data_IF_809937391096
#
_entry.id   IF_809937391096
#
_cell.length_a   1.000
_cell.length_b   1.000
_cell.length_c   1.000
_cell.angle_alpha   90.00
_cell.angle_beta   90.00
_cell.angle_gamma   90.00
#
_symmetry.space_group_name_H-M   'P 1'
#
loop_
_entity.id
_entity.type
_entity.pdbx_description
1 polymer ?
#
# COMPACT_ATOMS: atom_id res chain seq x y z
N UNK A 1 31.41 -50.56 -31.92
CA UNK A 1 32.24 -51.03 -30.63
C UNK A 1 32.90 -49.68 -30.32
N UNK A 2 32.51 -48.55 -29.49
CA UNK A 2 32.56 -48.54 -28.35
C UNK A 2 33.94 -48.38 -28.04
N UNK A 3 34.53 -47.46 -27.00
CA UNK A 3 34.19 -46.24 -26.04
C UNK A 3 35.11 -45.31 -25.91
N UNK A 4 34.48 -44.13 -25.48
CA UNK A 4 34.49 -43.15 -24.74
C UNK A 4 35.56 -42.17 -24.28
N UNK A 5 35.38 -40.87 -24.23
CA UNK A 5 36.33 -39.94 -22.90
C UNK A 5 37.58 -39.55 -23.42
N UNK A 6 38.28 -38.40 -22.94
CA UNK A 6 37.71 -37.34 -22.17
C UNK A 6 38.21 -35.83 -22.45
N UNK A 7 37.15 -34.85 -23.47
CA UNK A 7 37.29 -33.62 -22.75
C UNK A 7 36.45 -32.85 -21.65
N UNK A 8 37.02 -32.42 -20.69
CA UNK A 8 36.33 -32.01 -19.96
C UNK A 8 36.23 -30.66 -20.16
N UNK A 9 35.06 -29.90 -21.45
CA UNK A 9 34.67 -28.73 -21.13
C UNK A 9 33.36 -29.11 -20.10
N UNK A 10 33.74 -28.18 -18.89
CA UNK A 10 32.89 -27.33 -18.38
C UNK A 10 32.10 -26.66 -18.51
N UNK A 11 30.71 -26.75 -19.24
CA UNK A 11 29.71 -25.83 -19.67
C UNK A 11 29.20 -25.13 -18.56
N UNK A 12 29.67 -24.38 -17.63
CA UNK A 12 29.28 -23.32 -16.66
C UNK A 12 27.51 -22.97 -17.69
N UNK A 13 26.74 -23.61 -17.66
CA UNK A 13 25.16 -22.97 -17.64
C UNK A 13 25.20 -21.79 -16.20
N UNK A 14 25.01 -20.45 -16.58
CA UNK A 14 25.11 -19.16 -16.51
C UNK A 14 23.32 -19.32 -16.56
N UNK A 15 22.81 -19.94 -15.39
CA UNK A 15 21.78 -19.82 -15.30
C UNK A 15 21.11 -18.49 -14.76
N UNK A 16 20.72 -17.77 -15.05
CA UNK A 16 20.23 -16.39 -14.31
C UNK A 16 19.76 -16.58 -13.52
N UNK A 17 20.15 -16.68 -12.03
CA UNK A 17 18.98 -16.50 -10.97
C UNK A 17 18.34 -15.25 -11.19
N UNK A 18 17.01 -14.98 -11.53
CA UNK A 18 15.87 -14.71 -11.88
C UNK A 18 15.94 -14.38 -10.30
N UNK A 19 16.05 -13.59 -9.52
CA UNK A 19 15.38 -13.39 -8.05
C UNK A 19 13.88 -13.01 -8.49
N UNK A 20 13.53 -14.16 -8.50
CA UNK A 20 11.78 -13.97 -8.41
C UNK A 20 11.70 -13.02 -7.13
N UNK A 21 11.27 -11.78 -7.32
CA UNK A 21 10.61 -11.10 -6.59
C UNK A 21 9.16 -11.71 -6.03
N UNK A 22 9.12 -12.81 -5.22
CA UNK A 22 7.80 -12.95 -4.78
C UNK A 22 7.41 -12.00 -3.84
N UNK A 23 5.77 -11.36 -4.29
CA UNK A 23 5.24 -11.13 -3.45
C UNK A 23 5.03 -12.38 -2.51
N UNK A 24 4.67 -11.49 -1.47
CA UNK A 24 4.34 -12.86 -0.43
C UNK A 24 3.12 -12.32 -0.16
N UNK A 25 1.84 -13.22 -0.90
CA UNK A 25 0.85 -12.81 -0.89
C UNK A 25 0.29 -12.73 0.91
N UNK A 26 -0.11 -11.80 1.09
CA UNK A 26 -0.55 -12.18 2.69
C UNK A 26 -1.97 -12.44 2.41
N UNK A 27 -2.51 -13.93 3.08
CA UNK A 27 -3.73 -14.13 3.47
C UNK A 27 -4.03 -14.85 4.31
N UNK A 28 -5.04 -15.24 4.70
CA UNK A 28 -6.15 -15.94 5.61
C UNK A 28 -6.10 -15.00 7.30
N UNK A 29 -6.30 -15.65 8.18
CA UNK A 29 -6.50 -15.01 9.76
C UNK A 29 -4.82 -15.17 10.20
N UNK A 30 -4.61 -13.80 10.81
CA UNK A 30 -3.12 -13.71 10.96
C UNK A 30 -3.40 -12.94 12.33
N UNK A 31 -3.74 -13.02 13.74
CA UNK A 31 -4.05 -12.77 15.12
C UNK A 31 -3.21 -12.29 15.44
N UNK A 32 -3.16 -10.59 15.98
CA UNK A 32 -2.06 -10.37 16.55
C UNK A 32 -1.88 -10.08 18.01
N UNK A 33 -0.55 -9.85 18.56
CA UNK A 33 -0.65 -9.38 20.28
C UNK A 33 -0.04 -7.91 20.19
N UNK A 34 -0.73 -7.19 20.76
CA UNK A 34 -0.39 -5.69 20.75
C UNK A 34 -0.18 -5.67 22.08
N UNK A 35 1.12 -4.89 22.21
CA UNK A 35 1.20 -4.53 23.87
C UNK A 35 1.54 -3.47 24.01
N UNK A 36 0.37 -2.45 24.88
CA UNK A 36 0.83 -1.15 25.33
C UNK A 36 1.54 -0.90 26.27
N UNK A 37 2.49 0.10 26.12
CA UNK A 37 3.81 0.47 26.83
C UNK A 37 3.44 1.96 27.15
N UNK A 38 4.01 1.92 28.50
CA UNK A 38 4.07 3.54 29.02
C UNK A 38 5.71 4.05 29.48
N UNK A 39 6.22 4.65 29.58
CA UNK A 39 7.74 4.97 30.00
C UNK A 39 7.63 5.28 31.33
N UNK A 40 8.62 4.98 32.18
CA UNK A 40 8.88 4.96 33.50
C UNK A 40 8.49 6.41 34.15
N UNK A 41 9.45 7.30 33.44
CA UNK A 41 8.38 8.88 33.75
C UNK A 41 6.66 9.21 33.46
N UNK A 42 6.61 8.36 32.60
CA UNK A 42 5.26 8.61 32.24
C UNK A 42 4.11 7.16 32.77
N UNK A 43 4.74 6.87 33.92
CA UNK A 43 3.27 5.77 34.56
C UNK A 43 2.50 5.63 34.87
N UNK A 44 1.85 7.22 34.54
CA UNK A 44 0.70 7.40 35.04
C UNK A 44 -0.29 8.05 33.83
N UNK A 45 0.42 7.93 33.00
CA UNK A 45 -0.25 8.52 31.54
C UNK A 45 -0.56 7.20 30.61
N UNK A 46 -2.10 7.28 30.28
CA UNK A 46 -2.85 6.13 29.08
C UNK A 46 -3.33 6.87 28.57
N UNK A 47 -2.76 7.70 27.09
CA UNK A 47 -3.79 8.23 26.18
C UNK A 47 -5.29 8.13 26.08
N UNK A 48 -5.39 6.55 26.03
CA UNK A 48 -6.60 5.81 26.00
C UNK A 48 -6.43 4.47 26.76
N UNK A 49 -7.73 4.45 27.15
CA UNK A 49 -8.15 2.90 27.44
C UNK A 49 -7.68 2.22 26.93
N UNK A 50 -7.37 0.38 27.57
CA UNK A 50 -7.13 -0.47 27.18
C UNK A 50 -8.67 -0.78 26.58
N UNK A 51 -9.13 -0.93 26.76
CA UNK A 51 -10.88 -0.90 26.53
C UNK A 51 -10.72 -0.28 24.74
N UNK A 52 -10.94 1.17 25.26
CA UNK A 52 -10.78 1.48 23.76
C UNK A 52 -10.22 1.57 22.90
N UNK A 53 -8.20 0.83 23.04
CA UNK A 53 -7.65 0.34 22.22
C UNK A 53 -8.50 -0.94 21.95
N UNK A 54 -8.82 -2.01 22.55
CA UNK A 54 -9.48 -3.47 21.60
C UNK A 54 -10.56 -2.91 21.01
N UNK A 55 -11.57 -2.07 21.65
CA UNK A 55 -12.68 -1.70 20.43
C UNK A 55 -11.98 -1.10 18.78
N UNK A 56 -11.10 -0.81 19.01
CA UNK A 56 -10.17 0.26 17.66
C UNK A 56 -9.83 -0.90 16.86
N UNK A 57 -9.01 -1.73 17.70
CA UNK A 57 -8.73 -2.59 17.05
C UNK A 57 -9.38 -4.00 16.22
N UNK A 58 -10.31 -4.36 17.18
CA UNK A 58 -10.96 -5.61 16.88
C UNK A 58 -12.62 -5.75 16.97
N UNK A 59 -12.95 -4.29 17.42
CA UNK A 59 -14.48 -4.01 17.34
C UNK A 59 -15.06 -4.83 16.76
N UNK A 60 -16.57 -5.28 17.32
CA UNK A 60 -17.58 -6.02 15.86
C UNK A 60 -18.59 -5.00 15.32
N UNK A 61 -18.89 -5.73 14.40
CA UNK A 61 -20.06 -5.05 12.91
C UNK A 61 -20.37 -3.66 13.19
N UNK A 62 -20.55 -3.52 14.56
CA UNK A 62 -21.49 -1.96 14.82
C UNK A 62 -19.90 -0.71 14.69
N UNK A 63 -18.80 -1.08 14.34
CA UNK A 63 -17.59 -0.55 14.30
C UNK A 63 -17.26 -0.53 13.03
N UNK A 64 -17.80 0.02 11.79
CA UNK A 64 -16.90 -0.16 10.52
C UNK A 64 -15.35 0.33 10.08
N UNK A 65 -15.13 0.95 11.31
CA UNK A 65 -13.81 1.76 11.02
C UNK A 65 -12.85 0.95 11.64
N UNK A 66 -12.91 -0.48 12.58
CA UNK A 66 -11.78 -0.83 12.83
C UNK A 66 -10.86 -1.31 12.30
N UNK A 67 -9.42 -1.53 13.10
CA UNK A 67 -8.61 -2.25 11.80
C UNK A 67 -8.31 -3.51 11.08
N UNK A 68 -9.41 -3.98 12.12
CA UNK A 68 -9.90 -5.72 11.53
C UNK A 68 -10.73 -5.35 10.31
N UNK A 69 -11.72 -4.15 10.66
CA UNK A 69 -12.82 -4.08 9.25
C UNK A 69 -12.00 -3.95 8.50
N UNK A 70 -11.10 -2.84 8.53
CA UNK A 70 -10.41 -2.27 7.15
C UNK A 70 -9.08 -3.20 6.62
N UNK A 71 -8.80 -4.44 7.35
CA UNK A 71 -7.89 -5.35 6.95
C UNK A 71 -9.11 -6.05 6.17
N UNK A 72 -10.30 -6.67 6.26
CA UNK A 72 -11.17 -7.34 6.22
C UNK A 72 -11.88 -6.46 4.76
N UNK A 73 -12.06 -5.45 5.00
CA UNK A 73 -12.54 -4.39 3.10
C UNK A 73 -11.75 -4.52 2.56
N UNK A 74 -10.74 -4.21 2.96
CA UNK A 74 -9.61 -3.80 1.59
C UNK A 74 -9.01 -5.02 1.08
N UNK A 75 -8.87 -6.26 1.81
CA UNK A 75 -8.49 -7.46 0.92
C UNK A 75 -9.64 -8.54 0.93
N UNK A 76 -10.93 -7.94 0.61
CA UNK A 76 -12.11 -8.47 0.22
C UNK A 76 -12.03 -9.51 0.78
N UNK A 77 -11.91 -9.71 2.10
CA UNK A 77 -12.20 -10.86 2.73
C UNK A 77 -10.77 -11.99 2.92
N UNK A 78 -9.89 -11.75 2.04
CA UNK A 78 -8.62 -12.42 1.93
C UNK A 78 -8.19 -12.29 3.28
N UNK A 79 -8.08 -11.17 3.74
CA UNK A 79 -6.97 -11.26 4.91
C UNK A 79 -7.80 -10.64 6.39
N UNK A 80 -7.55 -11.03 7.30
CA UNK A 80 -7.69 -11.09 9.07
C UNK A 80 -7.02 -10.73 9.71
N UNK A 81 -7.04 -9.86 10.95
CA UNK A 81 -6.66 -9.80 12.06
C UNK A 81 -7.67 -10.52 13.38
N UNK A 82 -8.46 -11.00 13.16
CA UNK A 82 -9.45 -11.32 13.95
C UNK A 82 -8.93 -12.23 15.10
N UNK A 83 -9.39 -12.25 16.38
CA UNK A 83 -9.05 -12.68 17.36
C UNK A 83 -7.71 -11.94 17.84
N UNK A 84 -7.25 -11.04 17.33
CA UNK A 84 -6.02 -10.24 17.90
C UNK A 84 -5.97 -9.84 19.37
N UNK A 85 -5.40 -9.51 20.30
CA UNK A 85 -5.44 -9.39 21.65
C UNK A 85 -4.58 -8.24 21.83
N UNK A 86 -5.45 -7.44 22.87
CA UNK A 86 -4.85 -6.39 23.24
C UNK A 86 -4.29 -6.44 24.79
N UNK A 87 -3.10 -6.73 25.45
CA UNK A 87 -2.77 -6.77 26.43
C UNK A 87 -2.67 -5.58 27.18
N UNK A 88 -2.33 -5.51 28.84
CA UNK A 88 -2.12 -4.14 29.25
C UNK A 88 -0.96 -3.36 29.17
N UNK A 89 -1.22 -2.13 29.81
CA UNK A 89 -0.28 -1.28 29.64
C UNK A 89 1.11 -1.72 30.79
N UNK A 90 2.22 -1.91 29.96
CA UNK A 90 3.03 -2.47 30.71
C UNK A 90 3.95 -0.83 30.87
N UNK A 91 4.31 -0.72 32.08
CA UNK A 91 5.42 0.50 32.40
C UNK A 91 7.24 -0.16 32.16
N UNK A 92 7.45 0.03 30.71
CA UNK A 92 9.27 -0.05 30.16
C UNK A 92 10.21 0.88 31.75
N UNK A 93 11.12 0.41 31.55
CA UNK A 93 12.10 0.65 32.66
C UNK A 93 13.30 1.89 31.85
N UNK A 94 12.48 2.24 30.66
CA UNK A 94 13.74 3.47 30.61
C UNK A 94 12.15 4.81 30.47
N UNK A 95 12.87 5.90 30.72
CA UNK A 95 12.28 7.11 30.28
C UNK A 95 11.88 7.19 29.21
N UNK A 96 11.27 8.29 29.05
CA UNK A 96 11.10 9.01 27.48
C UNK A 96 12.18 9.41 26.73
N UNK A 97 12.92 10.06 27.49
CA UNK A 97 14.49 10.70 27.32
C UNK A 97 15.15 10.31 27.46
N UNK A 98 15.11 8.62 27.81
CA UNK A 98 16.25 7.43 27.46
C UNK A 98 16.19 7.12 26.42
N UNK A 99 15.03 7.13 25.77
CA UNK A 99 14.56 6.59 24.02
C UNK A 99 14.66 7.48 23.48
N UNK A 100 14.45 8.60 23.16
CA UNK A 100 14.96 9.98 22.91
C UNK A 100 16.75 9.67 22.37
N UNK A 101 17.30 9.80 23.27
CA UNK A 101 18.54 9.59 23.54
C UNK A 101 19.28 8.57 23.07
N UNK A 102 18.46 7.42 22.80
CA UNK A 102 18.92 6.07 22.38
C UNK A 102 18.78 6.36 21.00
N UNK A 103 17.78 7.11 20.39
CA UNK A 103 17.60 7.12 19.23
C UNK A 103 18.46 8.16 17.85
N UNK A 104 18.28 9.04 19.48
CA UNK A 104 19.31 10.33 18.69
C UNK A 104 20.62 9.94 18.82
N UNK A 105 21.29 9.10 19.51
CA UNK A 105 22.67 8.65 19.47
C UNK A 105 23.36 7.17 18.25
N UNK A 106 21.74 6.88 17.69
CA UNK A 106 22.11 5.99 16.60
C UNK A 106 21.63 6.77 15.40
N UNK A 107 21.49 8.15 16.00
CA UNK A 107 21.34 9.31 14.50
C UNK A 107 22.54 10.80 14.81
N UNK A 108 23.46 10.07 15.08
CA UNK A 108 24.74 11.41 14.97
C UNK A 108 24.87 11.71 13.86
N UNK A 109 23.75 12.24 13.35
CA UNK A 109 24.16 12.53 11.51
C UNK A 109 22.92 13.33 11.38
N UNK A 110 21.60 13.21 12.09
CA UNK A 110 20.70 14.22 11.69
C UNK A 110 19.71 14.80 12.73
N UNK A 111 19.81 16.27 12.62
CA UNK A 111 19.09 17.29 13.65
C UNK A 111 17.89 17.21 13.12
N UNK A 112 16.76 17.45 14.44
CA UNK A 112 15.36 17.70 14.60
C UNK A 112 14.29 16.22 14.13
N UNK A 113 13.52 16.48 15.34
CA UNK A 113 12.16 15.80 14.60
C UNK A 113 11.45 15.76 13.39
N UNK A 114 10.93 15.29 12.73
CA UNK A 114 10.27 15.57 11.51
C UNK A 114 8.93 15.51 11.62
N UNK A 115 8.42 17.27 10.84
CA UNK A 115 7.10 17.20 10.41
C UNK A 115 6.42 16.69 9.35
N UNK A 116 5.57 16.16 9.32
CA UNK A 116 4.75 15.12 7.91
C UNK A 116 4.29 15.96 6.99
N UNK A 117 4.81 15.76 5.86
CA UNK A 117 4.37 16.62 4.42
C UNK A 117 5.32 17.26 3.55
N UNK A 118 4.77 17.41 2.30
CA UNK A 118 5.39 18.10 1.26
C UNK A 118 6.87 18.72 1.17
N UNK A 119 7.90 18.56 1.50
CA UNK A 119 8.95 19.54 1.24
C UNK A 119 9.77 18.16 0.86
N UNK A 120 9.74 18.71 -0.89
CA UNK A 120 10.64 17.66 -1.46
C UNK A 120 12.36 17.54 -1.12
N UNK A 121 12.50 17.93 0.10
CA UNK A 121 13.74 18.14 0.38
C UNK A 121 14.07 17.38 1.62
N UNK A 122 12.79 16.80 2.33
CA UNK A 122 12.90 16.40 3.23
C UNK A 122 12.12 14.65 3.58
N UNK A 123 13.20 13.31 3.69
CA UNK A 123 12.89 12.18 3.87
C UNK A 123 12.23 11.92 5.22
N UNK A 124 10.96 11.31 5.37
CA UNK A 124 10.55 10.96 6.57
C UNK A 124 11.16 10.01 7.06
N UNK A 125 11.55 8.73 6.16
CA UNK A 125 11.68 7.57 6.38
C UNK A 125 13.41 7.46 5.22
N UNK A 126 14.43 7.38 5.71
CA UNK A 126 15.73 6.98 5.08
C UNK A 126 15.81 6.52 3.77
N UNK A 127 14.79 5.54 3.67
CA UNK A 127 14.43 4.35 2.63
C UNK A 127 13.63 5.16 1.87
N UNK A 128 12.73 5.93 1.99
CA UNK A 128 11.40 6.56 1.23
C UNK A 128 12.05 7.26 0.20
N UNK A 129 11.65 7.30 -0.87
CA UNK A 129 11.59 7.66 -2.13
C UNK A 129 10.59 8.87 -2.09
N UNK A 130 11.35 10.24 -3.05
CA UNK A 130 10.50 11.38 -3.16
C UNK A 130 9.20 10.98 -4.20
N UNK A 131 8.38 11.31 -3.58
CA UNK A 131 6.93 11.13 -4.03
C UNK A 131 6.02 9.85 -3.51
N UNK A 132 6.81 8.87 -2.95
CA UNK A 132 6.47 7.59 -2.58
C UNK A 132 5.23 7.82 -1.38
N UNK A 133 5.02 9.34 -0.89
CA UNK A 133 3.65 8.91 -0.15
C UNK A 133 2.97 10.74 -0.23
N UNK A 134 2.71 10.61 -1.91
CA UNK A 134 2.00 12.13 -2.29
C UNK A 134 1.32 11.70 -2.64
N UNK A 135 0.57 10.22 -2.95
CA UNK A 135 -1.03 10.06 -3.25
C UNK A 135 -2.00 10.29 -2.39
N UNK A 136 -2.70 10.95 -2.72
CA UNK A 136 -4.36 11.63 -1.46
C UNK A 136 -4.99 10.60 -1.33
N UNK A 137 -5.17 8.92 -2.76
CA UNK A 137 -6.08 8.08 -2.37
C UNK A 137 -5.53 7.17 -1.66
N UNK A 138 -3.97 7.04 -1.39
CA UNK A 138 -3.55 5.72 -0.67
C UNK A 138 -3.58 6.07 0.58
N UNK A 139 -3.68 4.91 1.69
CA UNK A 139 -3.54 5.19 3.10
C UNK A 139 -2.32 5.69 3.62
N UNK A 140 -1.06 4.81 2.78
CA UNK A 140 0.06 4.85 2.89
C UNK A 140 0.39 6.09 2.73
N UNK A 141 -0.18 7.10 2.13
CA UNK A 141 0.10 8.49 2.32
C UNK A 141 -0.07 9.44 3.74
N UNK A 142 -0.38 8.68 4.46
CA UNK A 142 -0.61 9.73 6.14
C UNK A 142 -1.56 10.56 5.63
N UNK A 143 -1.32 11.37 6.47
CA UNK A 143 -1.90 13.07 6.68
C UNK A 143 -2.43 13.72 5.49
N UNK A 144 -1.72 12.81 4.19
CA UNK A 144 -1.95 13.86 3.19
C UNK A 144 -3.37 13.17 2.40
N UNK A 145 -3.92 11.81 2.74
CA UNK A 145 -4.54 11.43 1.97
C UNK A 145 -5.87 11.90 2.54
N UNK A 146 -6.92 11.57 1.29
CA UNK A 146 -8.95 12.07 1.38
C UNK A 146 -9.30 11.03 2.34
N UNK A 147 -9.15 11.64 4.48
CA UNK A 147 -9.39 10.54 5.51
C UNK A 147 -10.88 11.60 5.53
N UNK A 148 -11.75 10.76 6.77
CA UNK A 148 -13.14 10.90 7.06
C UNK A 148 -12.70 10.92 8.29
N UNK A 149 -14.06 11.22 8.85
CA UNK A 149 -14.30 11.25 10.53
C UNK A 149 -15.03 10.05 10.86
N UNK A 150 -14.21 9.10 12.16
CA UNK A 150 -14.84 7.90 12.45
C UNK A 150 -15.01 8.20 14.02
N UNK A 151 -15.36 6.96 14.78
CA UNK A 151 -15.99 6.96 15.96
C UNK A 151 -14.11 6.68 16.55
N UNK A 152 -12.84 6.67 16.04
CA UNK A 152 -11.58 5.94 16.49
C UNK A 152 -10.89 7.49 16.01
N UNK A 153 -11.68 9.04 15.21
CA UNK A 153 -10.48 9.85 15.11
C UNK A 153 -10.88 10.09 13.32
N UNK A 154 -9.53 10.43 12.40
CA UNK A 154 -9.51 10.37 11.22
C UNK A 154 -9.75 8.79 10.45
N UNK A 155 -9.99 8.33 10.08
CA UNK A 155 -9.66 6.94 8.52
C UNK A 155 -9.61 8.06 7.41
N UNK A 156 -8.55 7.02 7.00
CA UNK A 156 -8.24 7.24 5.50
C UNK A 156 -8.71 6.20 4.70
N UNK A 157 -8.20 6.50 3.27
CA UNK A 157 -9.03 5.68 2.27
C UNK A 157 -8.47 4.66 2.43
N UNK A 158 -8.49 3.40 1.55
CA UNK A 158 -7.38 2.05 1.05
C UNK A 158 -6.60 2.05 0.71
N UNK A 159 -5.87 1.39 0.28
CA UNK A 159 -4.92 1.18 -0.03
C UNK A 159 -5.15 0.97 -2.07
N UNK A 160 -4.20 1.65 -2.45
CA UNK A 160 -4.29 1.88 -4.23
C UNK A 160 -3.86 0.39 -4.41
N UNK A 161 -4.18 0.54 -5.85
CA UNK A 161 -4.29 -1.20 -6.56
C UNK A 161 -2.56 -1.75 -6.79
N UNK A 162 -1.60 -1.03 -6.99
CA UNK A 162 -0.49 -1.47 -6.90
C UNK A 162 -0.13 -2.22 -5.44
N UNK A 163 -0.22 -1.62 -4.25
CA UNK A 163 -0.16 -2.37 -2.57
C UNK A 163 -1.11 -2.97 -3.13
N UNK A 164 -2.35 -2.91 -3.24
CA UNK A 164 -3.18 -4.27 -3.25
C UNK A 164 -2.96 -5.52 -3.64
N UNK A 165 -2.38 -5.45 -4.92
CA UNK A 165 -1.56 -6.49 -6.23
C UNK A 165 -0.66 -6.70 -4.89
N UNK A 166 0.22 -6.45 -4.47
CA UNK A 166 1.42 -6.88 -3.78
C UNK A 166 1.51 -7.57 -2.82
N UNK A 167 0.34 -7.33 -2.46
CA UNK A 167 -0.42 -7.96 -1.00
C UNK A 167 -1.20 -9.64 -1.44
N UNK A 168 -1.48 -9.22 -2.92
CA UNK A 168 -1.82 -10.18 -3.32
C UNK A 168 -3.54 -10.24 -3.10
N UNK A 169 -4.04 -9.40 -2.87
CA UNK A 169 -5.25 -8.69 -2.83
C UNK A 169 -6.17 -8.58 -3.94
N UNK A 170 -5.64 -8.16 -5.42
CA UNK A 170 -6.58 -8.15 -6.36
C UNK A 170 -6.98 -10.09 -6.82
N UNK A 171 -8.12 -9.95 -7.94
CA UNK A 171 -8.12 -10.95 -8.23
C UNK A 171 -7.23 -10.80 -9.22
N UNK A 172 -6.04 -11.68 -9.95
CA UNK A 172 -5.73 -11.71 -11.24
C UNK A 172 -6.36 -11.67 -12.39
N UNK A 173 -7.83 -12.29 -12.45
CA UNK A 173 -8.63 -12.81 -13.36
C UNK A 173 -9.52 -11.25 -13.91
N UNK A 174 -9.10 -10.36 -13.04
CA UNK A 174 -9.84 -8.79 -13.14
C UNK A 174 -8.49 -7.77 -12.92
N UNK A 175 -7.47 -8.11 -13.28
CA UNK A 175 -6.20 -7.42 -13.48
C UNK A 175 -5.38 -7.53 -14.88
N UNK A 176 -5.66 -6.27 -15.65
CA UNK A 176 -5.01 -6.32 -17.13
C UNK A 176 -3.55 -5.59 -17.78
N UNK A 177 -2.64 -6.08 -18.30
CA UNK A 177 -1.42 -6.19 -18.12
C UNK A 177 -1.04 -5.59 -20.02
N UNK A 178 -0.96 -4.49 -20.52
CA UNK A 178 -0.83 -4.18 -21.89
C UNK A 178 0.19 -4.51 -22.13
N UNK A 179 0.05 -5.50 -23.13
CA UNK A 179 1.55 -5.66 -24.04
C UNK A 179 1.68 -4.67 -24.78
N UNK A 180 3.37 -5.00 -25.74
CA UNK A 180 4.14 -3.95 -26.62
C UNK A 180 3.16 -3.96 -27.96
N UNK A 181 1.35 -4.15 -27.64
CA UNK A 181 1.33 -4.06 -29.40
C UNK A 181 0.95 -2.42 -29.33
N UNK A 182 1.26 -2.00 -30.36
CA UNK A 182 1.07 -0.82 -31.04
C UNK A 182 -0.23 -0.96 -31.74
N UNK A 183 -1.21 -0.25 -32.02
CA UNK A 183 -2.18 0.48 -32.64
C UNK A 183 -3.68 0.11 -32.08
N UNK A 184 -3.82 -0.60 -31.49
CA UNK A 184 -5.16 -0.97 -31.70
C UNK A 184 -6.29 -0.12 -30.54
N UNK A 185 -7.56 0.10 -30.46
CA UNK A 185 -8.20 1.14 -29.37
C UNK A 185 -9.10 0.11 -28.91
N UNK A 186 -8.86 -0.03 -27.75
CA UNK A 186 -9.51 -0.63 -26.18
C UNK A 186 -10.33 -0.05 -25.73
N UNK A 187 -11.83 -0.39 -25.62
CA UNK A 187 -12.79 0.19 -24.52
C UNK A 187 -12.85 -0.74 -23.47
N UNK A 188 -12.56 -0.30 -22.53
CA UNK A 188 -12.91 -1.40 -20.95
C UNK A 188 -13.69 -1.00 -20.34
N UNK A 189 -14.22 -1.88 -19.93
CA UNK A 189 -15.02 -1.23 -18.42
C UNK A 189 -14.25 -1.66 -16.97
N UNK A 190 -14.01 -0.43 -16.48
CA UNK A 190 -13.53 -0.41 -15.05
C UNK A 190 -14.68 -0.26 -13.54
N UNK A 191 -14.29 -1.17 -12.92
CA UNK A 191 -14.68 -0.86 -12.41
C UNK A 191 -14.08 -0.42 -10.68
N UNK A 192 -14.50 0.10 -9.39
CA UNK A 192 -14.01 0.75 -8.36
C UNK A 192 -13.37 -0.30 -7.57
N UNK A 193 -12.30 -0.16 -7.15
CA UNK A 193 -11.81 -1.11 -6.20
C UNK A 193 -11.79 -0.49 -4.83
N UNK A 194 -12.65 0.50 -5.06
CA UNK A 194 -13.38 1.29 -3.40
C UNK A 194 -14.79 0.06 -2.70
N UNK A 195 -15.73 -0.68 -4.35
CA UNK A 195 -16.42 -1.20 -3.57
C UNK A 195 -15.87 -2.78 -3.89
N UNK A 196 -16.99 -3.84 -2.72
CA UNK A 196 -16.48 -5.32 -2.91
C UNK A 196 -16.44 -5.70 -4.21
N UNK A 197 -15.44 -6.76 -4.66
CA UNK A 197 -14.86 -7.13 -5.71
C UNK A 197 -16.45 -8.21 -6.14
N UNK A 198 -16.84 -8.79 -4.83
CA UNK A 198 -17.87 -9.80 -5.45
C UNK A 198 -19.06 -8.99 -6.24
N UNK A 199 -19.07 -7.51 -5.89
CA UNK A 199 -20.42 -6.99 -6.15
C UNK A 199 -20.36 -6.05 -7.56
N UNK A 200 -18.92 -6.19 -8.05
CA UNK A 200 -18.49 -6.12 -9.67
C UNK A 200 -18.16 -6.67 -10.62
N UNK A 201 -17.81 -6.27 -11.64
CA UNK A 201 -17.03 -7.50 -12.97
C UNK A 201 -16.55 -6.58 -13.86
N UNK A 202 -16.24 -5.10 -13.83
CA UNK A 202 -15.10 -4.77 -14.83
C UNK A 202 -13.85 -5.12 -14.24
N UNK A 203 -12.63 -4.49 -15.17
CA UNK A 203 -11.68 -4.42 -14.16
C UNK A 203 -11.37 -3.20 -13.46
N UNK A 204 -10.48 -4.11 -11.89
CA UNK A 204 -10.05 -3.21 -10.95
C UNK A 204 -8.59 -2.74 -11.04
N UNK A 205 -7.50 -2.96 -11.77
CA UNK A 205 -6.46 -2.00 -12.36
C UNK A 205 -5.91 -2.58 -13.82
N UNK A 206 -5.91 -1.37 -14.33
CA UNK A 206 -5.19 -1.63 -15.57
C UNK A 206 -3.33 -0.99 -15.66
N UNK A 207 -2.55 -1.99 -16.04
CA UNK A 207 -1.41 -2.04 -16.07
C UNK A 207 -0.92 -1.38 -17.53
N UNK A 208 -0.36 -0.40 -18.01
CA UNK A 208 -0.07 0.63 -19.25
C UNK A 208 1.90 0.24 -19.23
N UNK A 209 2.48 -0.21 -19.62
CA UNK A 209 3.81 0.08 -20.11
C UNK A 209 4.30 1.62 -20.28
N UNK A 210 5.19 1.99 -19.96
CA UNK A 210 5.40 3.69 -20.61
C UNK A 210 7.07 3.97 -21.21
N UNK A 211 7.98 2.75 -20.42
CA UNK A 211 8.86 2.39 -20.94
C UNK A 211 9.02 1.30 -21.88
N UNK A 212 10.04 1.98 -23.19
CA UNK A 212 10.21 1.08 -24.34
C UNK A 212 11.08 0.32 -23.98
N UNK A 213 12.46 0.55 -22.77
CA UNK A 213 13.45 -0.30 -22.49
C UNK A 213 13.21 -1.00 -21.06
N UNK A 214 12.17 -0.30 -20.44
CA UNK A 214 12.09 -1.41 -19.16
C UNK A 214 10.65 -1.82 -19.57
N UNK A 215 9.85 -2.65 -19.34
CA UNK A 215 8.34 -3.32 -19.17
C UNK A 215 8.25 -3.39 -17.75
N UNK A 216 8.94 -3.08 -16.89
CA UNK A 216 8.61 -3.18 -15.57
C UNK A 216 8.40 -2.29 -15.40
N UNK A 217 8.40 -0.64 -16.08
CA UNK A 217 7.74 0.87 -15.98
C UNK A 217 6.91 1.23 -16.80
N UNK A 218 5.51 1.25 -15.91
CA UNK A 218 4.12 0.83 -16.27
C UNK A 218 3.42 2.24 -15.47
N UNK A 219 2.11 2.76 -15.56
CA UNK A 219 1.07 3.53 -15.04
C UNK A 219 0.65 2.28 -14.85
N UNK A 220 0.00 2.37 -13.90
CA UNK A 220 -1.20 1.76 -13.20
C UNK A 220 -2.79 2.71 -13.38
N UNK A 221 -3.60 2.48 -13.63
CA UNK A 221 -5.21 3.02 -13.77
C UNK A 221 -5.57 2.16 -12.89
N UNK A 222 -6.75 2.72 -11.89
CA UNK A 222 -7.70 2.34 -10.92
C UNK A 222 -8.62 3.44 -11.05
N UNK A 223 -10.11 2.90 -10.78
CA UNK A 223 -11.31 4.20 -10.41
C UNK A 223 -11.42 3.64 -8.79
N UNK A 224 -11.72 4.86 -8.14
CA UNK A 224 -12.01 4.76 -7.01
C UNK A 224 -13.30 5.73 -6.96
N UNK A 225 -14.12 5.37 -6.10
CA UNK A 225 -15.67 5.91 -5.71
C UNK A 225 -15.76 6.09 -3.85
N UNK A 226 -16.71 7.41 -3.88
CA UNK A 226 -16.91 7.58 -2.54
C UNK A 226 -17.25 6.25 -1.16
N UNK A 227 -17.06 5.01 -1.36
CA UNK A 227 -17.58 4.34 -0.83
C UNK A 227 -16.69 3.43 0.23
N UNK A 228 -17.28 2.67 1.28
CA UNK A 228 -16.72 2.44 2.39
C UNK A 228 -15.27 3.28 3.03
N UNK A 229 -14.01 2.54 2.96
CA UNK A 229 -13.03 3.46 3.21
C UNK A 229 -12.84 4.77 2.44
N UNK A 230 -13.37 5.05 1.81
CA UNK A 230 -13.12 6.06 0.27
C UNK A 230 -13.95 7.12 0.42
N UNK A 231 -14.93 7.18 1.15
CA UNK A 231 -16.13 8.16 1.41
C UNK A 231 -15.21 9.53 2.03
N UNK A 232 -14.02 9.50 1.85
CA UNK A 232 -13.47 10.54 2.09
C UNK A 232 -13.03 11.28 0.82
N UNK A 233 -13.32 10.60 -0.23
CA UNK A 233 -13.38 10.85 -1.98
C UNK A 233 -14.27 11.98 -2.00
N UNK A 234 -14.60 13.24 -2.96
CA UNK A 234 -15.51 14.00 -3.30
C UNK A 234 -16.62 13.39 -4.37
N UNK A 235 -15.57 12.80 -5.19
CA UNK A 235 -16.51 12.29 -6.14
C UNK A 235 -15.92 10.92 -6.65
N UNK A 236 -16.47 10.00 -7.48
CA UNK A 236 -15.71 8.64 -8.16
C UNK A 236 -14.72 9.64 -9.58
N UNK A 237 -13.83 9.23 -9.62
CA UNK A 237 -12.19 9.70 -10.07
C UNK A 237 -11.63 8.56 -10.55
N UNK A 238 -11.00 8.43 -11.79
CA UNK A 238 -9.92 7.76 -12.63
C UNK A 238 -8.66 8.22 -11.23
N UNK A 239 -8.07 7.41 -11.35
CA UNK A 239 -6.73 7.50 -11.21
C UNK A 239 -5.73 7.26 -11.64
N UNK A 240 -4.64 7.38 -12.24
CA UNK A 240 -3.61 7.10 -12.64
C UNK A 240 -2.26 7.75 -12.02
N UNK A 241 -2.16 6.87 -11.30
CA UNK A 241 -0.37 6.40 -10.58
C UNK A 241 1.07 5.95 -11.54
N UNK A 242 1.68 6.65 -11.76
CA UNK A 242 3.00 6.38 -12.39
C UNK A 242 3.96 5.64 -11.54
N UNK A 243 4.17 4.51 -11.80
CA UNK A 243 4.92 3.48 -10.72
C UNK A 243 6.75 3.63 -11.34
N UNK A 244 7.34 3.70 -10.89
CA UNK A 244 8.85 3.27 -11.35
C UNK A 244 9.31 1.72 -10.47
N UNK A 245 9.99 0.68 -10.96
CA UNK A 245 9.94 -0.36 -10.16
C UNK A 245 11.37 -0.37 -10.24
N UNK A 246 11.82 0.71 -8.84
CA UNK A 246 12.87 0.47 -8.41
C UNK A 246 12.82 0.05 -7.06
N UNK A 247 13.09 -1.32 -7.28
CA UNK A 247 13.26 -2.30 -5.95
C UNK A 247 12.72 -1.97 -4.39
N UNK A 248 11.51 -2.39 -4.43
CA UNK A 248 10.66 -2.15 -3.10
C UNK A 248 10.16 -0.74 -2.73
N UNK A 249 10.10 0.09 -3.69
CA UNK A 249 9.46 1.68 -3.35
C UNK A 249 8.41 2.20 -4.66
N UNK A 250 7.20 2.05 -4.47
CA UNK A 250 6.10 2.53 -4.95
C UNK A 250 6.09 3.95 -5.10
N UNK A 251 6.60 4.68 -6.07
CA UNK A 251 6.63 6.20 -6.31
C UNK A 251 5.59 6.77 -7.05
N UNK A 252 4.53 7.12 -6.35
CA UNK A 252 3.35 7.97 -6.68
C UNK A 252 3.34 9.31 -7.47
N UNK A 253 3.73 9.35 -8.40
CA UNK A 253 3.66 10.72 -9.07
C UNK A 253 2.00 10.90 -9.66
N UNK A 254 1.35 11.85 -9.05
CA UNK A 254 -0.34 12.31 -9.80
C UNK A 254 0.71 13.67 -11.23
N UNK A 255 0.32 13.01 -12.46
CA UNK A 255 0.86 14.00 -12.92
C UNK A 255 -0.67 14.98 -13.42
N UNK A 256 -0.39 15.98 -12.91
CA UNK A 256 -1.30 17.20 -13.37
C UNK A 256 -1.13 17.94 -14.98
N UNK A 257 -0.21 17.08 -15.87
CA UNK A 257 -0.55 17.41 -16.98
C UNK A 257 -1.97 17.34 -17.88
N UNK A 258 -2.39 18.78 -18.41
CA UNK A 258 -3.82 18.51 -18.72
C UNK A 258 -3.74 18.43 -20.02
N UNK A 259 -2.48 17.91 -20.85
CA UNK A 259 -2.07 17.41 -21.90
C UNK A 259 -2.42 16.09 -22.49
N UNK A 260 -2.29 15.16 -21.19
CA UNK A 260 -2.81 13.82 -21.25
C UNK A 260 -4.29 13.51 -20.71
N UNK A 261 -4.83 14.37 -20.14
CA UNK A 261 -6.18 14.33 -19.87
C UNK A 261 -6.75 13.85 -21.14
N UNK A 262 -6.62 15.04 -22.08
CA UNK A 262 -7.23 14.83 -23.82
C UNK A 262 -6.93 13.39 -24.06
N UNK A 263 -5.88 12.34 -23.91
CA UNK A 263 -5.74 11.25 -24.44
C UNK A 263 -6.63 10.19 -23.85
N UNK A 264 -6.38 10.50 -22.67
CA UNK A 264 -7.13 9.37 -21.59
C UNK A 264 -8.47 9.73 -21.74
N UNK A 265 -9.07 10.83 -21.61
CA UNK A 265 -10.93 11.23 -21.83
C UNK A 265 -11.06 10.21 -23.33
N UNK A 266 -10.76 10.46 -24.27
CA UNK A 266 -11.66 10.00 -25.44
C UNK A 266 -11.29 7.97 -24.94
N UNK A 267 -10.60 7.59 -23.99
CA UNK A 267 -10.96 5.97 -24.16
C UNK A 267 -11.09 6.14 -22.70
N UNK A 268 -12.20 6.88 -22.10
CA UNK A 268 -13.25 6.60 -20.91
C UNK A 268 -14.68 7.52 -20.90
N UNK A 269 -15.11 7.01 -21.92
CA UNK A 269 -16.19 7.34 -21.98
C UNK A 269 -17.54 6.73 -20.77
N UNK A 270 -17.57 6.58 -19.64
CA UNK A 270 -18.53 5.95 -19.07
C UNK A 270 -20.10 6.29 -19.78
N UNK A 271 -21.02 5.22 -20.39
CA UNK A 271 -21.80 5.36 -20.35
C UNK A 271 -22.77 4.71 -19.12
#
# INVERSE_FOLDING_TARGET
MLIYNLHFVLLILIVPIFRSCSAIPRRGLEPWSIILCKFRDLATYEPRTKNWVVRWITGHNDEPDTIEQYFMNVSNGLYSIGGSNVNGWFTLSKTQKDILHMIGKSRRGRINPPLLGSDSSFRVFPYASSGEYDDRYDLMSTANAYMYHSNFGMSGPGLNGPHLDYLGWLPMDRMLYFGRESGNNYTLRLSSISVPHNQTRGWLLIMLPYDRDDPNNYYTIELRTPHNFDRGIEQAKHEILNIYTTNLAFCSGTSSSEKWHKLLFYIIKAG
#
